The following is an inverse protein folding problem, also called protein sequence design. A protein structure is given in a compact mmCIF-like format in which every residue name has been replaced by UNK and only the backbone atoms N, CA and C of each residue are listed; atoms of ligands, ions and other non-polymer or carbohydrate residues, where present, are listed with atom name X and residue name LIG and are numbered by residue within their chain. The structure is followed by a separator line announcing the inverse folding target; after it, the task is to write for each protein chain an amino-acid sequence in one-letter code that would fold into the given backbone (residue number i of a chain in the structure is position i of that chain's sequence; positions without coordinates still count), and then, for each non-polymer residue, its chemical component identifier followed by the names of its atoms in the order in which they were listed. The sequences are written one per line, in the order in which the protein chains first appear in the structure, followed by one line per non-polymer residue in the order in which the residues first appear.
data_IF_356351399380
#
_entry.id   IF_356351399380
#
_cell.length_a   1.000
_cell.length_b   1.000
_cell.length_c   1.000
_cell.angle_alpha   90.00
_cell.angle_beta   90.00
_cell.angle_gamma   90.00
#
_symmetry.space_group_name_H-M   'P 1'
#
loop_
_entity.id
_entity.type
_entity.pdbx_description
1 polymer ?
#
# COMPACT_ATOMS: atom_id res chain seq x y z
N UNK A 1 17.26 7.50 21.07
CA UNK A 1 17.43 7.26 19.67
C UNK A 1 16.08 6.63 19.06
N UNK A 2 15.26 7.38 18.67
CA UNK A 2 14.11 6.45 17.60
C UNK A 2 12.76 8.06 17.70
N UNK A 3 13.34 8.98 16.83
CA UNK A 3 12.54 10.31 15.94
C UNK A 3 12.62 10.05 14.68
N UNK A 4 12.44 9.09 13.95
CA UNK A 4 12.41 9.44 11.95
C UNK A 4 11.65 8.09 12.05
N UNK A 5 10.41 8.80 11.93
CA UNK A 5 9.24 8.11 11.70
C UNK A 5 7.49 9.08 11.18
N UNK A 6 7.69 10.31 11.65
CA UNK A 6 6.57 11.06 10.99
C UNK A 6 6.16 11.55 9.98
N UNK A 7 7.65 12.00 9.08
CA UNK A 7 7.64 12.09 7.79
C UNK A 7 7.59 11.71 6.57
N UNK A 8 7.93 10.25 6.57
CA UNK A 8 7.20 9.45 5.46
C UNK A 8 6.41 8.87 5.29
N UNK A 9 5.18 8.49 6.96
CA UNK A 9 4.32 7.80 6.77
C UNK A 9 3.04 9.65 5.97
N UNK A 10 3.26 10.39 6.28
CA UNK A 10 2.43 12.19 5.91
C UNK A 10 2.78 12.18 4.10
N UNK A 11 3.86 11.67 3.68
CA UNK A 11 4.01 11.32 2.37
C UNK A 11 3.93 10.53 1.86
N UNK A 12 3.62 9.00 2.60
CA UNK A 12 2.87 8.35 1.96
C UNK A 12 1.13 8.00 2.20
N UNK A 13 0.82 8.76 3.27
CA UNK A 13 -0.82 8.93 3.09
C UNK A 13 -0.99 10.13 2.03
N UNK A 14 -0.26 10.95 1.72
CA UNK A 14 -0.49 12.29 0.40
C UNK A 14 -0.64 11.23 -0.97
N UNK A 15 0.68 10.50 -1.12
CA UNK A 15 0.77 9.71 -2.04
C UNK A 15 -0.78 9.07 -2.58
N UNK A 16 -1.20 8.11 -1.23
CA UNK A 16 -2.54 7.90 -1.71
C UNK A 16 -3.44 8.18 -1.73
N UNK A 17 -3.82 9.41 -1.28
CA UNK A 17 -5.27 10.73 -1.55
C UNK A 17 -4.94 10.72 -3.41
N UNK A 18 -5.61 9.66 -3.84
CA UNK A 18 -5.75 9.42 -5.13
C UNK A 18 -7.19 10.29 -5.49
N UNK A 19 -8.01 10.14 -6.80
CA UNK A 19 -8.60 10.48 -7.24
C UNK A 19 -10.22 9.61 -6.96
N UNK A 20 -9.40 8.79 -6.22
CA UNK A 20 -10.63 7.09 -5.91
C UNK A 20 -10.62 6.91 -4.84
N UNK A 21 -12.07 6.53 -4.09
CA UNK A 21 -12.09 6.60 -2.76
C UNK A 21 -11.76 5.22 -2.57
N UNK A 22 -12.13 4.21 -2.85
CA UNK A 22 -11.69 3.14 -2.73
C UNK A 22 -10.27 2.78 -2.05
N UNK A 23 -9.50 3.21 -3.85
CA UNK A 23 -8.08 3.26 -3.44
C UNK A 23 -7.09 3.59 -2.27
N UNK A 24 -8.02 5.13 -2.04
CA UNK A 24 -7.50 5.76 -0.68
C UNK A 24 -7.86 4.80 0.75
N UNK A 25 -9.24 4.66 0.79
CA UNK A 25 -9.56 3.80 1.80
C UNK A 25 -8.93 2.78 1.93
N UNK A 26 -8.08 1.63 0.80
CA UNK A 26 -7.40 0.53 1.01
C UNK A 26 -5.98 0.58 1.31
N UNK A 27 -5.30 1.41 0.69
CA UNK A 27 -3.92 1.88 1.22
C UNK A 27 -3.77 2.99 2.55
N UNK A 28 -5.09 4.03 2.64
CA UNK A 28 -4.86 4.62 3.41
C UNK A 28 -5.16 3.87 4.42
N UNK A 29 -6.25 2.71 5.05
CA UNK A 29 -6.15 2.34 6.06
C UNK A 29 -5.15 1.20 6.35
N UNK A 30 -4.42 0.42 5.10
CA UNK A 30 -3.33 -0.24 5.50
C UNK A 30 -2.29 0.58 6.06
N UNK A 31 -2.24 2.03 5.67
CA UNK A 31 -1.09 2.52 6.44
C UNK A 31 -1.38 3.28 7.52
N UNK A 32 -2.60 3.68 8.07
CA UNK A 32 -3.54 4.06 9.02
C UNK A 32 -3.23 2.65 10.06
N UNK A 33 -3.84 1.48 9.50
CA UNK A 33 -3.77 0.63 10.45
C UNK A 33 -2.56 -0.54 10.72
N UNK A 34 -1.59 0.46 10.52
CA UNK A 34 -0.20 -0.67 11.03
C UNK A 34 0.33 -1.32 9.95
N UNK A 35 -0.55 -1.39 8.77
CA UNK A 35 0.21 -2.60 8.04
C UNK A 35 1.57 -2.21 7.19
N UNK A 36 1.77 -1.00 7.19
CA UNK A 36 2.61 -0.78 6.60
C UNK A 36 4.10 -0.60 7.42
N UNK A 37 3.77 -0.77 8.61
CA UNK A 37 5.15 -0.90 9.90
C UNK A 37 5.49 -2.52 10.10
N UNK A 38 4.76 -2.92 9.93
CA UNK A 38 4.68 -4.65 9.70
C UNK A 38 5.30 -5.11 8.19
N UNK A 39 5.65 -4.41 7.63
CA UNK A 39 6.61 -4.66 6.09
C UNK A 39 7.73 -4.75 6.69
N UNK A 40 8.87 -5.85 5.88
CA UNK A 40 9.87 -5.85 5.65
C UNK A 40 10.51 -4.37 5.03
N UNK A 41 11.78 -4.49 5.18
CA UNK A 41 12.52 -2.97 3.70
C UNK A 41 12.26 -3.44 2.60
N UNK A 42 12.17 -4.18 2.44
CA UNK A 42 12.17 -4.78 0.83
C UNK A 42 10.83 -4.55 0.51
N UNK A 43 9.68 -5.25 0.75
CA UNK A 43 7.96 -4.76 0.89
C UNK A 43 8.32 -3.38 1.31
N UNK A 44 8.70 -2.50 1.79
CA UNK A 44 8.81 -1.33 1.69
C UNK A 44 9.06 -0.46 0.13
N UNK A 45 10.31 -0.85 -0.14
CA UNK A 45 10.44 -0.61 -1.50
C UNK A 45 9.55 -0.38 -2.54
N UNK A 46 9.04 -1.80 -2.20
CA UNK A 46 8.17 -2.39 -3.14
C UNK A 46 6.86 -1.64 -3.28
N UNK A 47 6.21 -0.89 -1.87
CA UNK A 47 5.18 0.17 -2.33
C UNK A 47 4.96 1.16 -2.31
N UNK A 48 6.78 1.59 -2.46
CA UNK A 48 6.82 2.84 -3.11
C UNK A 48 6.42 2.95 -4.24
N UNK A 49 7.21 1.72 -5.34
CA UNK A 49 7.30 1.58 -6.53
C UNK A 49 6.12 1.34 -6.96
N UNK A 50 5.06 0.67 -5.93
CA UNK A 50 3.41 0.45 -6.23
C UNK A 50 2.60 1.89 -6.25
N UNK A 51 3.07 2.73 -5.22
CA UNK A 51 2.31 3.93 -5.46
C UNK A 51 3.16 5.19 -6.34
N UNK A 52 3.81 5.04 -7.31
CA UNK A 52 4.12 5.24 -8.53
C UNK A 52 4.22 4.99 -9.27
N UNK A 53 3.15 3.43 -9.49
CA UNK A 53 2.13 3.04 -10.58
C UNK A 53 1.34 4.13 -10.50
N UNK A 54 0.47 4.15 -11.54
CA UNK A 54 -0.80 4.42 -12.23
C UNK A 54 -2.11 3.54 -11.61
N UNK A 55 -3.19 4.48 -11.35
CA UNK A 55 -4.22 4.58 -10.46
C UNK A 55 -4.73 3.46 -11.54
N UNK A 56 -5.35 2.94 -12.32
CA UNK A 56 -6.02 1.85 -13.05
C UNK A 56 -4.96 0.89 -12.87
N UNK A 57 -3.95 0.65 -12.62
CA UNK A 57 -3.00 -0.35 -12.53
C UNK A 57 -3.44 -1.14 -11.22
N UNK A 58 -2.85 0.13 -10.34
CA UNK A 58 -3.55 -0.28 -8.82
C UNK A 58 -4.79 -0.96 -8.53
N UNK A 59 -5.76 -0.54 -8.80
CA UNK A 59 -7.17 -1.07 -9.09
C UNK A 59 -7.05 -2.40 -9.99
N UNK A 60 -6.46 -2.40 -11.18
CA UNK A 60 -6.53 -4.07 -11.38
C UNK A 60 -5.62 -5.07 -10.53
N UNK A 61 -4.67 -4.63 -9.77
CA UNK A 61 -4.12 -5.41 -8.52
C UNK A 61 -5.01 -5.74 -7.60
N UNK A 62 -5.21 -4.45 -6.74
CA UNK A 62 -5.81 -4.38 -5.14
C UNK A 62 -7.38 -5.09 -5.56
N UNK A 63 -8.06 -4.31 -6.09
CA UNK A 63 -9.79 -4.27 -6.61
C UNK A 63 -10.00 -5.96 -7.86
N UNK A 64 -9.45 -5.76 -9.05
CA UNK A 64 -9.78 -6.56 -10.19
C UNK A 64 -8.57 -8.40 -9.41
N UNK A 65 -7.60 -8.00 -8.36
CA UNK A 65 -6.82 -9.20 -7.94
C UNK A 65 -6.30 -9.68 -9.10
N UNK A 66 -5.42 -9.04 -10.42
CA UNK A 66 -4.48 -9.17 -11.26
C UNK A 66 -3.20 -9.17 -10.32
N UNK A 67 -2.08 -10.00 -11.15
CA UNK A 67 -0.94 -9.97 -10.47
C UNK A 67 -0.02 -9.10 -10.79
N UNK A 68 0.69 -8.19 -10.24
CA UNK A 68 1.86 -7.77 -11.00
C UNK A 68 2.95 -8.99 -11.72
N UNK A 69 3.66 -8.29 -12.55
CA UNK A 69 4.91 -9.03 -12.77
C UNK A 69 5.89 -9.57 -12.19
N UNK A 70 6.14 -8.16 -10.72
CA UNK A 70 7.03 -8.65 -9.93
C UNK A 70 6.60 -9.67 -8.82
N UNK A 71 6.99 -9.93 -8.05
CA UNK A 71 6.97 -11.40 -7.16
C UNK A 71 6.90 -10.80 -6.08
N UNK A 72 7.94 -9.46 -5.31
CA UNK A 72 7.72 -9.08 -4.26
C UNK A 72 6.50 -7.72 -4.35
N UNK A 73 6.09 -7.02 -5.35
CA UNK A 73 4.74 -6.52 -5.39
C UNK A 73 3.74 -7.65 -5.41
N UNK A 74 3.65 -8.69 -5.18
CA UNK A 74 2.65 -9.50 -5.96
C UNK A 74 2.23 -9.99 -4.14
N UNK A 75 3.64 -10.50 -3.62
CA UNK A 75 3.16 -10.61 -2.05
C UNK A 75 2.75 -9.52 -1.13
N UNK A 76 3.22 -8.07 -1.44
CA UNK A 76 2.51 -7.03 -0.86
C UNK A 76 1.27 -6.41 -1.42
N UNK A 77 0.92 -6.94 -2.85
CA UNK A 77 -0.65 -6.83 -2.82
C UNK A 77 -1.53 -7.56 -1.97
N UNK A 78 -1.46 -8.50 -2.29
CA UNK A 78 -1.96 -9.85 -1.24
C UNK A 78 -2.03 -9.79 -0.09
N UNK A 79 -1.11 -9.07 0.80
CA UNK A 79 -1.06 -8.57 1.94
C UNK A 79 -1.96 -7.38 2.35
N UNK A 80 -1.82 -6.47 1.18
CA UNK A 80 -2.73 -4.96 1.64
C UNK A 80 -4.10 -5.52 1.55
N UNK A 81 -4.38 -6.45 0.73
CA UNK A 81 -5.73 -7.16 0.48
C UNK A 81 -6.26 -7.96 1.58
N UNK A 82 -5.35 -8.62 2.28
CA UNK A 82 -5.36 -9.70 3.69
C UNK A 82 -5.78 -8.76 4.62
N UNK A 83 -5.16 -7.71 4.84
CA UNK A 83 -4.93 -6.63 5.89
C UNK A 83 -6.79 -5.59 6.04
N UNK A 84 -7.08 -5.52 4.52
CA UNK A 84 -8.22 -5.16 4.28
C UNK A 84 -9.22 -5.86 4.48
N UNK A 85 -9.05 -7.47 4.35
CA UNK A 85 -9.82 -8.23 4.64
C UNK A 85 -10.26 -8.51 6.26
N UNK A 86 -9.02 -8.23 6.82
CA UNK A 86 -9.06 -8.33 8.44
C UNK A 86 -9.34 -7.69 9.12
N UNK A 87 -10.03 -6.33 8.85
CA UNK A 87 -10.67 -4.79 9.29
C UNK A 87 -12.43 -5.12 9.08
N UNK A 88 -12.85 -5.51 10.46
CA UNK A 88 -14.41 -5.77 10.45
C UNK A 88 -14.87 -4.66 10.41
#
# INVERSE_FOLDING_TARGET
MAAEGGGERGRLRWRCRRGMLELDELLGGFVDGGGYDALTPAQRAAFERLLATEDQRLMSWLLAGERPTDGELTDLVERIRAHARARP
#
